data_IF_827388503192
#
_entry.id   IF_827388503192
#
_cell.length_a   1.000
_cell.length_b   1.000
_cell.length_c   1.000
_cell.angle_alpha   90.00
_cell.angle_beta   90.00
_cell.angle_gamma   90.00
#
_symmetry.space_group_name_H-M   'P 1'
#
loop_
_entity.id
_entity.type
_entity.pdbx_description
1 polymer ?
#
# COMPACT_ATOMS: atom_id res chain seq x y z
N UNK A 1 29.88 13.41 4.51
CA UNK A 1 29.45 13.56 6.06
C UNK A 1 29.41 15.08 6.03
N UNK A 2 29.52 16.29 5.21
CA UNK A 2 28.98 17.57 4.70
C UNK A 2 27.42 17.31 4.61
N UNK A 3 26.80 16.61 3.97
CA UNK A 3 25.28 16.75 3.51
C UNK A 3 24.50 16.35 5.35
N UNK A 4 25.27 15.73 6.21
CA UNK A 4 24.75 15.07 7.26
C UNK A 4 24.79 16.37 8.04
N UNK A 5 25.72 17.38 8.30
CA UNK A 5 25.80 18.37 9.13
C UNK A 5 25.07 19.55 8.50
N UNK A 6 24.97 19.67 7.28
CA UNK A 6 23.88 20.29 6.62
C UNK A 6 22.27 20.20 7.24
N UNK A 7 22.09 18.89 6.63
CA UNK A 7 20.70 18.69 7.47
C UNK A 7 20.82 18.80 9.09
N UNK A 8 21.58 18.63 9.81
CA UNK A 8 21.48 19.01 11.11
C UNK A 8 21.53 20.36 11.24
N UNK A 9 22.74 21.41 11.08
CA UNK A 9 21.87 23.03 10.99
C UNK A 9 20.37 23.00 10.42
N UNK A 10 20.04 22.37 9.66
CA UNK A 10 18.37 22.07 8.95
C UNK A 10 17.24 21.89 10.32
N UNK A 11 17.78 20.88 11.00
CA UNK A 11 16.84 20.78 12.20
C UNK A 11 16.77 21.43 13.27
N UNK A 12 18.29 22.41 13.69
CA UNK A 12 18.10 23.22 14.37
C UNK A 12 17.41 24.72 14.32
N UNK A 13 16.54 24.66 12.91
CA UNK A 13 16.22 25.98 12.89
C UNK A 13 14.74 25.77 13.32
N UNK A 14 13.77 25.18 13.74
CA UNK A 14 12.73 24.90 14.06
C UNK A 14 12.18 23.38 15.08
N UNK A 15 10.93 23.13 15.35
CA UNK A 15 10.17 21.76 15.80
C UNK A 15 9.87 21.42 14.01
N UNK A 16 9.43 22.13 13.26
CA UNK A 16 8.99 21.59 11.94
C UNK A 16 10.16 21.03 11.33
N UNK A 17 11.18 21.88 11.02
CA UNK A 17 12.10 21.15 10.19
C UNK A 17 12.68 20.34 11.22
N UNK A 18 12.86 19.86 12.37
CA UNK A 18 13.53 19.32 13.15
C UNK A 18 12.46 17.70 13.07
N UNK A 19 11.21 17.48 12.57
CA UNK A 19 10.33 16.57 11.94
C UNK A 19 10.63 16.38 10.47
N UNK A 20 11.02 17.35 9.46
CA UNK A 20 11.38 17.25 8.19
C UNK A 20 12.46 16.43 8.39
N UNK A 21 13.70 16.98 8.81
CA UNK A 21 15.02 16.50 8.91
C UNK A 21 14.78 15.04 9.30
N UNK A 22 14.53 14.74 10.66
CA UNK A 22 14.33 13.38 11.11
C UNK A 22 13.67 12.52 10.01
N UNK A 23 12.66 12.64 9.52
CA UNK A 23 11.44 12.03 8.12
C UNK A 23 13.01 11.80 7.27
N UNK A 24 13.85 12.85 6.57
CA UNK A 24 14.66 12.52 5.32
C UNK A 24 15.82 11.47 6.04
N UNK A 25 16.36 11.68 7.21
CA UNK A 25 17.71 11.40 7.83
C UNK A 25 16.97 9.68 7.76
N UNK A 26 15.82 8.94 8.32
CA UNK A 26 15.33 8.22 8.18
C UNK A 26 14.85 6.99 6.89
N UNK A 27 15.10 8.03 5.85
CA UNK A 27 15.36 7.43 4.55
C UNK A 27 16.37 7.20 3.79
N UNK A 28 16.73 7.52 4.77
CA UNK A 28 18.80 7.17 4.47
C UNK A 28 19.15 7.87 2.99
N UNK A 29 18.84 8.99 2.40
CA UNK A 29 19.33 9.37 1.09
C UNK A 29 20.64 9.70 1.11
N UNK A 30 21.36 9.76 1.82
CA UNK A 30 23.14 10.31 2.12
C UNK A 30 24.02 8.83 1.35
N UNK A 31 23.01 7.04 1.56
CA UNK A 31 24.12 6.28 1.17
C UNK A 31 24.06 6.13 -0.38
N UNK A 32 23.45 7.04 -1.14
CA UNK A 32 23.79 6.93 -2.46
C UNK A 32 24.77 8.09 -2.92
N UNK A 33 25.16 8.69 -2.21
CA UNK A 33 25.73 10.01 -2.87
C UNK A 33 27.12 9.17 -3.65
N UNK A 34 27.50 8.31 -3.32
CA UNK A 34 28.75 7.66 -3.79
C UNK A 34 28.28 7.31 -5.43
N UNK A 35 27.14 6.78 -5.53
CA UNK A 35 26.78 6.30 -6.54
C UNK A 35 26.21 7.32 -7.77
N UNK A 36 25.79 8.32 -6.72
CA UNK A 36 25.38 9.77 -7.84
C UNK A 36 26.76 10.98 -8.04
N UNK A 37 27.65 10.47 -7.46
CA UNK A 37 29.28 10.90 -7.61
C UNK A 37 28.93 12.03 -7.28
N UNK A 38 28.01 12.94 -6.11
CA UNK A 38 28.16 13.84 -5.62
C UNK A 38 27.02 13.51 -4.40
N UNK A 39 27.79 14.84 -3.43
CA UNK A 39 26.81 15.09 -1.98
C UNK A 39 24.91 15.04 -2.38
N UNK A 40 24.45 14.58 -1.35
CA UNK A 40 23.32 14.95 -1.00
C UNK A 40 22.52 16.37 -1.27
N UNK A 41 23.35 17.55 -1.02
CA UNK A 41 22.86 18.93 -0.77
C UNK A 41 23.10 18.94 -2.11
N UNK A 42 23.81 18.33 -2.90
CA UNK A 42 23.74 18.63 -4.93
C UNK A 42 23.31 17.62 -5.53
N UNK A 43 22.33 17.01 -4.91
CA UNK A 43 21.50 16.16 -6.19
C UNK A 43 20.66 17.12 -6.79
N UNK A 44 20.59 16.47 -7.65
CA UNK A 44 19.92 17.34 -9.06
C UNK A 44 18.30 16.57 -9.45
N UNK A 45 17.19 17.20 -9.78
CA UNK A 45 15.94 16.78 -9.90
C UNK A 45 16.05 15.19 -10.60
N UNK A 46 16.99 14.92 -11.11
CA UNK A 46 17.11 13.60 -11.82
C UNK A 46 17.63 12.47 -10.90
N UNK A 47 18.92 13.02 -9.98
CA UNK A 47 19.12 12.29 -8.79
C UNK A 47 18.19 12.14 -7.94
N UNK A 48 17.32 13.14 -7.96
CA UNK A 48 16.18 12.46 -6.60
C UNK A 48 14.74 12.00 -7.28
N UNK A 49 14.74 11.99 -8.76
CA UNK A 49 13.34 11.31 -9.39
C UNK A 49 14.08 9.90 -9.40
N UNK A 50 15.33 9.33 -9.60
CA UNK A 50 15.61 7.88 -8.73
C UNK A 50 15.33 7.43 -7.90
N UNK A 51 15.92 8.51 -6.93
CA UNK A 51 15.65 8.20 -5.45
C UNK A 51 14.32 8.03 -5.25
N UNK A 52 13.31 8.88 -5.48
CA UNK A 52 12.09 8.85 -4.69
C UNK A 52 11.42 7.54 -6.02
N UNK A 53 11.99 7.10 -6.92
CA UNK A 53 11.39 6.18 -7.74
C UNK A 53 11.81 4.49 -7.79
N UNK A 54 13.55 4.53 -7.92
CA UNK A 54 13.68 3.54 -8.27
C UNK A 54 14.50 3.00 -6.80
N UNK A 55 14.93 4.15 -5.84
CA UNK A 55 15.46 3.53 -4.49
C UNK A 55 14.41 3.52 -3.59
N UNK A 56 13.28 4.02 -3.20
CA UNK A 56 12.57 4.36 -2.15
C UNK A 56 11.02 3.68 -2.52
N UNK A 57 10.63 3.35 -3.73
CA UNK A 57 9.97 2.78 -4.50
C UNK A 57 8.20 3.80 -4.09
N UNK A 58 8.55 4.50 -4.56
CA UNK A 58 7.26 5.57 -4.23
C UNK A 58 6.61 5.50 -5.40
N UNK A 59 5.13 5.15 -5.14
CA UNK A 59 4.18 5.32 -6.47
C UNK A 59 2.99 6.51 -6.61
N UNK A 60 2.61 6.36 -4.97
CA UNK A 60 1.46 7.11 -5.27
C UNK A 60 1.67 8.72 -4.94
N UNK A 61 0.62 9.59 -6.07
CA UNK A 61 1.09 10.77 -6.42
C UNK A 61 0.54 11.36 -4.60
N UNK A 62 -0.55 11.42 -4.09
CA UNK A 62 -0.48 11.97 -2.64
C UNK A 62 0.39 11.42 -1.71
N UNK A 63 1.18 10.58 -1.24
CA UNK A 63 2.82 10.01 -0.99
C UNK A 63 3.76 10.80 -1.16
N UNK A 64 3.93 10.85 -2.98
CA UNK A 64 5.03 11.73 -3.58
C UNK A 64 4.98 13.11 -2.88
N UNK A 65 3.71 14.39 -3.27
CA UNK A 65 3.42 15.15 -2.74
C UNK A 65 4.05 15.63 -1.43
N UNK A 66 3.49 14.68 -0.21
CA UNK A 66 3.91 14.77 1.41
C UNK A 66 5.49 14.81 1.32
N UNK A 67 6.14 13.83 0.68
CA UNK A 67 7.62 13.47 0.40
C UNK A 67 8.19 14.65 0.01
N UNK A 68 7.88 15.21 -0.97
CA UNK A 68 8.32 16.58 -2.08
C UNK A 68 8.34 17.52 -1.07
N UNK A 69 6.93 17.98 -0.62
CA UNK A 69 6.78 19.43 0.57
C UNK A 69 7.93 18.94 1.42
N UNK A 70 8.17 17.76 1.94
CA UNK A 70 9.48 17.29 2.78
C UNK A 70 10.89 17.96 2.16
N UNK A 71 11.25 17.55 0.95
CA UNK A 71 12.32 17.69 0.32
C UNK A 71 12.87 18.77 0.47
N UNK A 72 11.47 19.83 -0.21
CA UNK A 72 11.65 20.88 -1.26
C UNK A 72 11.61 21.97 -0.34
N UNK A 73 11.39 21.68 1.00
CA UNK A 73 11.69 22.77 2.25
C UNK A 73 12.90 22.53 2.84
N UNK A 74 13.47 21.27 2.65
CA UNK A 74 14.92 21.23 3.01
C UNK A 74 15.96 21.93 1.64
N UNK A 75 15.69 22.41 0.92
CA UNK A 75 16.35 22.10 -0.67
C UNK A 75 16.05 23.98 -0.62
N UNK A 76 14.47 24.41 -0.52
CA UNK A 76 14.65 25.61 -0.30
C UNK A 76 15.22 26.41 0.72
N UNK A 77 15.61 25.81 2.07
CA UNK A 77 16.41 26.22 3.20
C UNK A 77 18.04 26.55 2.92
N UNK A 78 18.66 25.21 2.26
CA UNK A 78 19.93 25.60 1.29
C UNK A 78 20.03 26.50 0.18
N UNK A 79 19.02 27.01 -0.47
CA UNK A 79 19.20 28.20 -1.35
C UNK A 79 19.48 28.79 -0.33
N UNK A 80 18.61 29.64 0.65
CA UNK A 80 18.68 30.76 1.55
C UNK A 80 19.60 31.03 2.40
N UNK A 81 20.37 29.82 2.71
CA UNK A 81 22.26 29.29 3.21
C UNK A 81 22.89 29.87 2.15
N UNK A 82 22.77 29.36 0.83
CA UNK A 82 23.18 29.75 -0.39
C UNK A 82 24.12 28.29 -0.42
N UNK A 83 24.18 26.92 0.08
CA UNK A 83 25.06 26.00 -0.19
C UNK A 83 24.61 25.72 -1.40
N UNK A 84 23.61 26.37 -1.99
CA UNK A 84 23.03 25.97 -3.76
C UNK A 84 22.69 27.24 -4.30
N UNK A 85 22.47 27.31 -5.48
CA UNK A 85 22.18 28.32 -6.66
C UNK A 85 20.98 27.91 -6.65
N UNK A 86 19.78 27.00 -6.70
CA UNK A 86 18.40 26.81 -7.28
C UNK A 86 18.43 25.72 -6.80
N UNK A 87 16.93 25.38 -6.12
CA UNK A 87 16.00 24.50 -5.71
C UNK A 87 15.73 23.30 -6.85
N UNK A 88 16.15 21.96 -6.99
CA UNK A 88 16.21 20.85 -7.81
C UNK A 88 14.51 20.71 -8.13
N UNK A 89 13.78 21.49 -7.16
CA UNK A 89 11.83 21.00 -7.23
C UNK A 89 11.51 22.34 -8.05
N UNK A 90 11.53 23.26 -8.56
CA UNK A 90 11.46 24.64 -9.48
C UNK A 90 12.02 24.11 -10.92
N UNK A 91 10.10 24.34 -11.08
CA UNK A 91 10.37 24.07 -12.89
C UNK A 91 10.59 22.60 -13.64
N UNK A 92 11.27 21.35 -12.45
CA UNK A 92 11.42 20.17 -12.87
C UNK A 92 10.65 19.43 -13.70
N UNK A 93 10.85 19.33 -14.75
CA UNK A 93 10.46 18.33 -15.31
C UNK A 93 10.29 16.55 -14.60
N UNK A 94 11.41 16.50 -14.35
CA UNK A 94 11.47 15.03 -14.15
C UNK A 94 10.97 15.03 -12.21
N UNK A 95 10.34 16.07 -11.22
CA UNK A 95 9.69 15.68 -10.41
C UNK A 95 8.17 16.17 -10.77
N UNK A 96 7.52 16.24 -11.92
CA UNK A 96 6.25 16.20 -12.15
C UNK A 96 5.71 15.08 -11.37
N UNK A 97 4.49 15.20 -11.17
CA UNK A 97 3.52 14.20 -10.72
C UNK A 97 3.29 13.10 -11.83
N UNK A 98 3.14 14.06 -13.63
CA UNK A 98 2.75 13.14 -14.16
C UNK A 98 3.98 12.10 -14.54
N UNK A 99 5.02 12.63 -14.77
CA UNK A 99 6.44 12.23 -15.22
C UNK A 99 6.50 11.03 -14.22
N UNK A 100 6.78 11.39 -12.83
CA UNK A 100 6.60 10.21 -11.67
C UNK A 100 5.78 9.29 -11.59
N UNK A 101 4.47 9.51 -11.83
CA UNK A 101 3.32 8.19 -11.93
C UNK A 101 3.89 7.35 -12.74
N UNK A 102 4.30 7.97 -14.11
CA UNK A 102 4.68 7.16 -15.56
C UNK A 102 5.45 6.53 -15.32
N UNK A 103 7.08 6.72 -14.21
CA UNK A 103 8.41 6.27 -13.90
C UNK A 103 7.66 5.14 -13.47
N UNK A 104 7.22 5.57 -11.98
CA UNK A 104 6.74 4.50 -10.86
C UNK A 104 6.16 3.13 -11.40
N UNK A 105 5.03 3.21 -12.46
CA UNK A 105 4.61 2.06 -13.52
C UNK A 105 5.82 1.08 -14.09
N UNK A 106 6.65 2.23 -14.99
CA UNK A 106 7.39 1.65 -15.86
C UNK A 106 8.53 1.00 -15.23
N UNK A 107 8.79 1.35 -13.80
CA UNK A 107 9.99 0.84 -12.58
C UNK A 107 8.83 -0.24 -11.98
N UNK A 108 8.01 -0.94 -12.90
CA UNK A 108 6.63 -2.15 -11.17
C UNK A 108 6.90 -1.52 -9.89
N UNK A 109 6.49 -0.31 -9.89
CA UNK A 109 6.48 -0.04 -8.12
C UNK A 109 4.79 0.37 -8.07
N UNK A 110 4.22 -0.21 -9.13
CA UNK A 110 2.53 0.11 -8.63
C UNK A 110 2.23 -1.32 -8.70
N UNK A 111 1.85 -2.42 -7.62
CA UNK A 111 1.38 -3.10 -6.90
C UNK A 111 0.33 -3.85 -7.57
N UNK A 112 -0.27 -4.47 -8.57
CA UNK A 112 -1.53 -4.58 -8.91
C UNK A 112 -0.97 -6.25 -9.20
N UNK A 113 -2.08 -6.45 -8.61
CA UNK A 113 -2.72 -8.63 -8.41
C UNK A 113 -3.80 -8.53 -8.90
N UNK A 114 -4.06 -9.46 -9.78
CA UNK A 114 -5.58 -10.15 -10.33
C UNK A 114 -5.53 -10.81 -9.14
N UNK A 115 -6.89 -11.29 -9.54
CA UNK A 115 -7.69 -12.34 -8.20
C UNK A 115 -7.08 -13.54 -7.97
N UNK A 116 -6.63 -13.89 -9.53
CA UNK A 116 -6.33 -15.44 -9.90
C UNK A 116 -5.06 -15.61 -9.79
N UNK A 117 -4.15 -14.37 -9.57
CA UNK A 117 -2.85 -14.90 -8.94
C UNK A 117 -2.49 -14.74 -7.82
N UNK A 118 -3.55 -13.94 -7.18
CA UNK A 118 -3.88 -13.86 -5.44
C UNK A 118 -3.98 -15.61 -4.83
N UNK A 119 -5.22 -15.80 -6.00
CA UNK A 119 -5.30 -17.44 -5.65
C UNK A 119 -4.62 -18.25 -5.88
N UNK A 120 -3.64 -18.15 -6.89
CA UNK A 120 -2.76 -19.50 -7.65
C UNK A 120 -1.85 -18.99 -6.50
N UNK A 121 -1.07 -18.43 -5.89
CA UNK A 121 0.00 -18.29 -5.00
C UNK A 121 -0.52 -18.76 -3.44
N UNK A 122 -1.45 -18.68 -3.06
CA UNK A 122 -2.03 -19.25 -2.13
C UNK A 122 -1.85 -21.10 -1.83
N UNK A 123 -2.56 -21.55 -2.86
CA UNK A 123 -2.96 -22.35 -3.66
C UNK A 123 -1.26 -23.76 -3.49
N UNK A 124 -0.24 -22.42 -4.37
CA UNK A 124 1.15 -23.17 -4.30
C UNK A 124 1.62 -23.56 -2.80
N UNK A 125 0.94 -22.94 -1.89
CA UNK A 125 1.74 -23.07 -0.19
C UNK A 125 0.63 -24.62 0.29
N UNK A 126 1.21 -25.27 -0.26
CA UNK A 126 1.38 -26.83 -0.12
C UNK A 126 0.95 -26.81 1.53
N UNK A 127 -0.46 -27.63 1.96
CA UNK A 127 -0.44 -28.09 3.41
C UNK A 127 -1.41 -26.73 4.16
N UNK A 128 -1.60 -25.42 3.61
CA UNK A 128 -1.82 -24.00 4.43
C UNK A 128 -2.75 -23.15 3.37
N UNK A 129 -3.21 -23.61 2.29
CA UNK A 129 -3.94 -22.80 1.59
C UNK A 129 -4.94 -21.84 2.32
N UNK A 130 -5.63 -22.30 3.14
CA UNK A 130 -6.64 -21.89 3.45
C UNK A 130 -6.38 -20.95 4.42
N UNK A 131 -5.18 -20.95 4.95
CA UNK A 131 -4.47 -19.75 6.28
C UNK A 131 -4.14 -19.01 5.15
N UNK A 132 -3.62 -19.17 4.12
CA UNK A 132 -2.88 -17.95 3.15
C UNK A 132 -3.85 -17.35 2.20
N UNK A 133 -5.17 -17.88 1.81
CA UNK A 133 -6.50 -17.34 1.26
C UNK A 133 -7.15 -16.29 1.99
N UNK A 134 -7.49 -17.35 3.48
CA UNK A 134 -8.00 -16.36 4.51
C UNK A 134 -7.73 -15.11 4.73
N UNK A 135 -5.87 -14.86 4.95
CA UNK A 135 -5.33 -13.51 4.90
C UNK A 135 -5.21 -12.46 3.71
N UNK A 136 -5.18 -13.08 2.40
CA UNK A 136 -4.63 -12.54 1.28
C UNK A 136 -6.29 -11.93 0.76
N UNK A 137 -6.78 -12.73 0.66
CA UNK A 137 -8.60 -12.57 0.41
C UNK A 137 -9.63 -12.01 0.81
N UNK A 138 -9.11 -11.81 2.24
CA UNK A 138 -9.39 -10.47 3.61
C UNK A 138 -9.15 -8.92 2.86
N UNK A 139 -7.98 -9.03 2.49
CA UNK A 139 -7.63 -7.61 2.40
C UNK A 139 -7.58 -7.65 0.61
N UNK A 140 -7.40 -8.21 -0.15
CA UNK A 140 -8.25 -7.78 -1.28
C UNK A 140 -9.50 -7.39 -1.11
N UNK A 141 -10.58 -7.87 -0.59
CA UNK A 141 -11.86 -7.84 -0.35
C UNK A 141 -12.09 -6.60 0.09
N UNK A 142 -11.89 -5.98 1.24
CA UNK A 142 -11.82 -4.67 1.80
C UNK A 142 -11.31 -4.38 2.92
N UNK A 143 -10.45 -5.42 3.60
CA UNK A 143 -9.29 -5.14 4.89
C UNK A 143 -8.50 -4.76 4.65
N UNK A 144 -8.49 -3.03 5.15
CA UNK A 144 -7.47 -2.17 4.29
C UNK A 144 -5.65 -2.42 5.02
N UNK A 145 -6.11 -3.25 6.34
CA UNK A 145 -4.46 -3.33 6.85
C UNK A 145 -4.26 -4.79 7.74
N UNK A 146 -3.21 -5.30 8.30
CA UNK A 146 -3.21 -6.14 8.75
C UNK A 146 -3.51 -6.06 10.28
N UNK A 147 -2.98 -4.39 10.31
CA UNK A 147 -3.87 -4.19 11.87
C UNK A 147 -5.16 -4.44 11.97
N UNK A 148 -5.40 -3.95 11.03
CA UNK A 148 -7.11 -4.20 10.64
C UNK A 148 -7.49 -5.80 11.27
N UNK A 149 -7.10 -6.67 10.03
CA UNK A 149 -7.23 -7.53 9.90
C UNK A 149 -7.31 -8.84 11.16
N UNK A 150 -5.89 -8.31 12.12
CA UNK A 150 -5.25 -9.11 12.92
C UNK A 150 -6.27 -8.66 14.28
N UNK A 151 -7.41 -7.89 14.39
CA UNK A 151 -8.73 -7.58 15.56
C UNK A 151 -9.94 -8.22 14.58
N UNK A 152 -9.66 -8.78 13.83
CA UNK A 152 -11.06 -9.33 13.22
C UNK A 152 -11.68 -10.69 14.03
N UNK A 153 -12.56 -11.24 14.17
CA UNK A 153 -12.91 -12.33 14.90
C UNK A 153 -14.27 -13.41 14.83
N UNK A 154 -14.11 -14.35 14.99
CA UNK A 154 -15.38 -15.03 13.94
C UNK A 154 -16.54 -14.16 14.54
N UNK A 155 -16.98 -13.62 15.63
CA UNK A 155 -18.15 -12.55 15.25
C UNK A 155 -18.37 -12.04 14.57
N UNK A 156 -17.30 -11.17 13.76
CA UNK A 156 -17.45 -10.41 12.97
C UNK A 156 -17.93 -10.69 11.62
N UNK A 157 -17.66 -12.17 11.30
CA UNK A 157 -18.48 -12.99 10.17
C UNK A 157 -19.63 -13.03 10.04
N UNK A 158 -20.55 -12.81 9.49
CA UNK A 158 -21.62 -13.31 9.11
C UNK A 158 -21.81 -14.03 8.11
N UNK A 159 -21.99 -15.52 7.96
CA UNK A 159 -21.94 -16.48 7.18
C UNK A 159 -23.43 -16.67 6.51
N UNK A 160 -24.46 -15.94 6.80
CA UNK A 160 -25.92 -15.80 6.16
C UNK A 160 -25.61 -14.77 5.42
N UNK A 161 -25.17 -13.93 5.69
CA UNK A 161 -25.01 -12.73 4.68
C UNK A 161 -24.00 -12.81 3.51
N UNK A 162 -22.62 -13.40 3.72
CA UNK A 162 -21.61 -13.65 3.31
C UNK A 162 -20.93 -12.16 3.30
N UNK A 163 -20.90 -11.81 4.54
CA UNK A 163 -20.22 -10.57 4.95
C UNK A 163 -19.43 -10.53 6.50
N UNK A 164 -18.27 -9.61 6.59
CA UNK A 164 -17.65 -9.09 7.38
C UNK A 164 -17.95 -7.83 8.20
N UNK A 165 -18.04 -7.50 9.48
CA UNK A 165 -18.32 -6.43 9.99
C UNK A 165 -17.02 -5.48 10.71
N UNK A 166 -16.88 -4.37 9.98
CA UNK A 166 -15.03 -3.81 10.59
C UNK A 166 -15.79 -2.33 10.27
N UNK A 167 -15.13 -1.68 11.45
CA UNK A 167 -15.13 -0.22 11.98
C UNK A 167 -16.73 -0.23 11.90
N UNK A 168 -17.83 -0.44 11.93
CA UNK A 168 -19.23 -0.21 11.72
C UNK A 168 -19.48 0.04 10.60
N UNK A 169 -18.94 -1.00 9.14
CA UNK A 169 -19.56 -1.17 8.28
C UNK A 169 -19.51 -2.69 7.89
N UNK A 170 -19.95 -2.90 6.90
CA UNK A 170 -20.20 -4.30 6.38
C UNK A 170 -19.45 -4.41 5.08
N UNK A 171 -18.71 -5.77 4.83
CA UNK A 171 -17.81 -5.71 3.66
C UNK A 171 -18.51 -7.11 3.06
N UNK A 172 -19.22 -7.13 1.86
CA UNK A 172 -19.47 -8.49 1.29
C UNK A 172 -17.84 -9.00 0.54
N UNK A 173 -17.76 -10.46 1.62
CA UNK A 173 -16.83 -11.28 0.86
C UNK A 173 -17.37 -12.67 -0.16
N UNK A 174 -16.34 -13.21 -1.03
CA UNK A 174 -16.58 -14.13 -2.04
C UNK A 174 -17.27 -15.22 -0.84
N UNK A 175 -17.87 -15.86 -1.95
CA UNK A 175 -17.76 -17.75 -1.31
C UNK A 175 -16.83 -18.22 -0.38
N UNK A 176 -15.35 -18.06 -1.88
CA UNK A 176 -14.28 -18.64 -1.76
C UNK A 176 -13.46 -18.09 -0.49
N UNK A 177 -12.99 -16.73 0.00
CA UNK A 177 -13.45 -16.45 1.47
C UNK A 177 -14.01 -16.85 2.16
N UNK A 178 -15.08 -16.94 2.42
CA UNK A 178 -16.06 -17.66 3.41
C UNK A 178 -15.49 -19.22 3.78
N UNK A 179 -15.39 -19.72 2.99
CA UNK A 179 -14.59 -20.97 2.78
C UNK A 179 -13.24 -21.27 3.31
N UNK A 180 -12.76 -20.50 2.92
CA UNK A 180 -11.16 -20.26 3.69
C UNK A 180 -11.48 -20.05 4.94
N UNK A 181 -11.81 -19.28 5.55
CA UNK A 181 -12.33 -19.01 6.87
C UNK A 181 -12.97 -20.36 7.64
N UNK A 182 -13.99 -21.12 6.92
CA UNK A 182 -14.78 -22.00 8.19
C UNK A 182 -13.54 -23.26 7.43
N UNK A 183 -12.74 -23.44 6.44
CA UNK A 183 -11.53 -24.81 6.47
C UNK A 183 -10.52 -23.92 7.58
N UNK A 184 -9.99 -23.32 7.80
CA UNK A 184 -9.04 -22.28 8.90
C UNK A 184 -9.93 -22.70 10.35
N UNK A 185 -10.84 -22.47 10.65
CA UNK A 185 -11.99 -22.81 11.83
C UNK A 185 -11.89 -24.11 12.44
N UNK A 186 -11.55 -25.08 11.15
CA UNK A 186 -11.88 -26.87 11.66
C UNK A 186 -9.93 -27.44 11.59
N UNK A 187 -8.84 -26.34 11.40
CA UNK A 187 -7.18 -26.85 11.34
C UNK A 187 -7.35 -26.37 12.87
N UNK A 188 -6.65 -27.05 13.40
CA UNK A 188 -5.37 -27.47 14.34
C UNK A 188 -4.12 -27.29 14.54
N UNK A 189 -3.38 -27.15 13.28
CA UNK A 189 -2.15 -26.66 13.12
C UNK A 189 -1.67 -25.96 11.70
N UNK A 190 -0.96 -25.58 11.34
CA UNK A 190 -0.24 -24.65 10.50
C UNK A 190 0.69 -25.64 9.87
N UNK A 191 0.69 -25.61 8.86
CA UNK A 191 2.08 -26.88 8.33
C UNK A 191 3.11 -26.05 6.90
N UNK A 192 3.75 -26.23 7.48
CA UNK A 192 5.10 -25.11 6.08
C UNK A 192 5.74 -26.37 5.71
N UNK A 193 5.44 -27.20 4.83
CA UNK A 193 6.58 -28.01 4.23
C UNK A 193 6.18 -29.25 5.42
N UNK A 194 7.62 -29.64 6.18
CA UNK A 194 7.36 -30.97 7.00
C UNK A 194 6.65 -30.32 8.51
N UNK A 195 7.20 -28.98 8.84
CA UNK A 195 6.95 -28.30 9.85
C UNK A 195 5.09 -27.73 10.14
N UNK A 196 5.11 -28.68 11.85
CA UNK A 196 3.60 -28.48 11.80
C UNK A 196 3.94 -27.28 12.94
N UNK A 197 2.82 -26.53 13.14
CA UNK A 197 3.13 -25.30 14.01
C UNK A 197 1.67 -25.54 14.94
N UNK A 198 1.29 -25.60 16.26
CA UNK A 198 -0.17 -25.19 16.24
C UNK A 198 -0.77 -24.38 16.43
N UNK A 199 -2.16 -23.85 16.08
CA UNK A 199 -2.93 -22.40 15.86
C UNK A 199 -3.22 -22.37 17.31
N UNK A 200 -3.67 -21.22 17.92
CA UNK A 200 -4.18 -20.58 19.20
C UNK A 200 -5.73 -20.32 18.79
N UNK A 201 -6.39 -21.76 18.99
CA UNK A 201 -7.88 -21.34 18.65
C UNK A 201 -8.50 -20.53 20.13
N UNK A 202 -7.46 -20.57 21.31
CA UNK A 202 -8.52 -19.84 21.95
C UNK A 202 -8.15 -18.01 22.31
N UNK A 203 -7.76 -17.80 21.61
CA UNK A 203 -7.16 -16.41 20.72
C UNK A 203 -8.41 -15.59 19.90
N UNK A 204 -9.73 -16.52 19.79
CA UNK A 204 -10.53 -16.01 19.28
C UNK A 204 -10.79 -14.92 17.61
N UNK A 205 -9.22 -14.78 17.54
CA UNK A 205 -9.23 -13.94 16.11
C UNK A 205 -9.48 -15.39 14.99
N UNK A 206 -9.69 -14.27 14.07
CA UNK A 206 -10.62 -14.94 12.92
C UNK A 206 -9.13 -15.52 11.80
N UNK A 207 -8.06 -14.81 11.90
CA UNK A 207 -6.70 -15.82 11.64
C UNK A 207 -5.87 -15.45 12.82
N UNK A 208 -5.88 -17.48 13.33
CA UNK A 208 -5.46 -17.62 14.46
C UNK A 208 -3.98 -17.74 14.61
N UNK A 209 -3.30 -16.94 15.40
CA UNK A 209 -2.17 -16.78 15.89
C UNK A 209 -1.19 -18.26 16.22
N UNK A 210 -0.04 -18.51 15.54
CA UNK A 210 1.15 -19.50 15.54
C UNK A 210 1.28 -20.02 17.33
N UNK A 211 0.69 -21.30 17.62
CA UNK A 211 2.22 -21.06 19.18
C UNK A 211 3.12 -21.21 18.85
N UNK A 212 3.58 -20.14 19.83
CA UNK A 212 5.42 -20.19 19.61
C UNK A 212 6.13 -21.85 21.13
N UNK A 213 6.94 -21.81 20.78
CA UNK A 213 7.66 -22.77 22.05
C UNK A 213 7.99 -21.87 23.23
N UNK A 214 7.81 -22.29 24.12
CA UNK A 214 7.84 -21.37 25.62
C UNK A 214 6.82 -20.23 25.62
N UNK A 215 5.52 -20.14 24.93
CA UNK A 215 4.57 -18.93 25.29
C UNK A 215 3.09 -19.99 25.79
N UNK A 216 3.16 -21.15 25.98
CA UNK A 216 2.49 -22.09 26.01
C UNK A 216 1.29 -21.44 27.41
N UNK A 217 1.56 -20.61 28.05
CA UNK A 217 1.34 -20.21 29.42
C UNK A 217 1.07 -18.53 29.46
N UNK A 218 1.24 -17.79 28.39
CA UNK A 218 0.92 -16.55 28.21
C UNK A 218 -0.33 -16.20 27.04
N UNK A 219 -1.72 -16.67 27.62
CA UNK A 219 -2.37 -16.11 26.47
C UNK A 219 -2.14 -14.84 25.44
N UNK A 220 -1.98 -15.15 24.23
CA UNK A 220 -1.78 -14.72 23.14
C UNK A 220 -2.85 -13.24 23.16
N UNK A 221 -4.26 -13.30 23.85
CA UNK A 221 -5.42 -12.06 23.88
C UNK A 221 -4.55 -11.07 24.31
N UNK A 222 -4.95 -9.86 23.18
CA UNK A 222 -4.77 -8.67 22.77
C UNK A 222 -3.55 -8.08 22.45
N UNK A 223 -2.49 -9.60 21.87
CA UNK A 223 -1.41 -9.35 21.16
C UNK A 223 -1.42 -8.75 19.57
N UNK A 224 -2.24 -8.00 19.17
CA UNK A 224 -2.70 -7.61 17.98
C UNK A 224 -1.47 -7.07 17.03
N UNK A 225 -0.76 -6.50 17.96
CA UNK A 225 0.51 -5.96 16.93
C UNK A 225 1.90 -7.28 16.63
N UNK A 226 1.72 -8.33 17.21
CA UNK A 226 2.57 -9.21 17.42
C UNK A 226 1.73 -10.58 15.68
N UNK A 227 0.72 -10.02 16.02
CA UNK A 227 -0.39 -11.10 15.03
C UNK A 227 -0.31 -10.21 13.72
N UNK A 228 -0.39 -8.89 13.71
CA UNK A 228 -0.47 -8.01 12.35
C UNK A 228 1.32 -7.85 12.15
N UNK A 229 2.22 -8.37 12.70
CA UNK A 229 3.55 -8.20 12.48
C UNK A 229 3.47 -9.95 11.63
N UNK A 230 3.19 -10.54 12.08
CA UNK A 230 2.85 -12.33 11.52
C UNK A 230 2.38 -12.28 9.98
N UNK A 231 1.35 -11.63 9.96
CA UNK A 231 0.72 -11.89 8.77
C UNK A 231 1.59 -10.86 7.73
N UNK A 232 2.20 -9.69 8.28
CA UNK A 232 2.93 -9.09 7.69
C UNK A 232 4.00 -9.81 6.92
N UNK A 233 4.54 -10.21 7.42
CA UNK A 233 5.94 -10.96 7.18
C UNK A 233 5.53 -12.86 5.99
N UNK A 234 4.26 -13.11 6.32
CA UNK A 234 3.62 -14.46 5.30
C UNK A 234 3.01 -13.57 3.94
N UNK A 235 2.74 -12.55 4.17
CA UNK A 235 2.13 -12.12 2.70
C UNK A 235 3.34 -11.00 1.93
N UNK A 236 4.80 -11.02 2.70
CA UNK A 236 5.78 -10.32 2.74
C UNK A 236 6.45 -11.65 2.00
N UNK A 237 6.82 -12.81 2.11
CA UNK A 237 7.03 -13.83 1.79
C UNK A 237 6.94 -14.67 0.38
N UNK A 238 5.54 -14.12 -0.03
CA UNK A 238 4.78 -14.46 -0.87
C UNK A 238 5.07 -13.04 -2.07
N UNK A 239 5.36 -11.73 -1.72
CA UNK A 239 5.73 -10.96 -2.72
C UNK A 239 4.53 -9.69 -2.35
N UNK A 240 3.60 -10.12 -1.44
CA UNK A 240 2.07 -9.58 -1.33
C UNK A 240 2.15 -8.14 -0.30
N UNK A 241 1.61 -7.33 -0.53
CA UNK A 241 1.74 -6.04 0.43
C UNK A 241 0.23 -5.47 0.73
N UNK A 242 -0.07 -5.37 2.20
CA UNK A 242 -1.75 -5.06 2.32
C UNK A 242 -2.20 -3.97 1.53
N UNK A 243 -1.76 -2.24 1.34
CA UNK A 243 -1.54 -1.61 0.38
C UNK A 243 -2.32 -2.18 -0.93
N UNK A 244 -1.17 -2.97 -1.88
CA UNK A 244 -1.49 -3.75 -2.61
C UNK A 244 -2.19 -4.18 -3.32
N UNK A 245 -2.92 -5.31 -2.13
CA UNK A 245 -3.76 -6.38 -2.36
C UNK A 245 -5.45 -5.34 -2.11
N UNK A 246 -5.16 -4.83 -1.39
CA UNK A 246 -6.85 -3.79 -0.93
C UNK A 246 -6.93 -2.96 -2.38
N UNK A 247 -5.61 -1.93 -2.63
CA UNK A 247 -5.54 -1.37 -4.11
C UNK A 247 -5.98 -2.36 -4.97
N UNK A 248 -5.53 -3.52 -5.75
CA UNK A 248 -5.52 -3.93 -6.55
C UNK A 248 -7.11 -4.76 -6.67
N UNK A 249 -8.16 -5.01 -5.00
CA UNK A 249 -9.48 -5.12 -5.07
C UNK A 249 -10.54 -4.25 -5.21
N UNK A 250 -9.75 -3.24 -4.69
CA UNK A 250 -10.82 -1.47 -5.49
C UNK A 250 -10.95 -1.99 -6.95
N UNK A 251 -9.39 -1.88 -7.47
CA UNK A 251 -9.58 -1.83 -9.07
C UNK A 251 -10.41 -2.99 -9.59
N UNK A 252 -10.28 -4.69 -9.04
CA UNK A 252 -11.02 -5.75 -9.10
C UNK A 252 -12.38 -5.37 -9.58
N UNK A 253 -12.82 -4.58 -8.17
CA UNK A 253 -14.56 -4.30 -8.61
C UNK A 253 -15.05 -3.55 -9.61
N UNK A 254 -14.21 -2.62 -9.40
CA UNK A 254 -14.51 -1.54 -10.55
C UNK A 254 -14.41 -1.61 -12.16
N UNK A 255 -13.53 -2.19 -12.44
CA UNK A 255 -13.86 -3.07 -13.38
C UNK A 255 -14.85 -4.12 -13.73
N UNK A 256 -15.16 -5.29 -13.05
CA UNK A 256 -16.24 -5.72 -13.10
C UNK A 256 -17.87 -4.78 -12.87
N UNK A 257 -17.90 -3.70 -12.48
CA UNK A 257 -18.64 -3.15 -12.47
C UNK A 257 -19.27 -2.08 -13.71
N UNK A 258 -17.95 -1.15 -13.71
CA UNK A 258 -18.11 0.00 -14.53
C UNK A 258 -17.09 -0.67 -16.07
N UNK A 259 -16.13 -1.41 -16.12
CA UNK A 259 -15.23 -1.68 -17.14
C UNK A 259 -14.67 -1.35 -17.64
N UNK A 260 -13.27 -1.87 -17.99
CA UNK A 260 -11.98 -1.05 -18.73
C UNK A 260 -11.97 0.32 -19.02
N UNK A 261 -12.24 -0.24 -19.95
CA UNK A 261 -12.85 1.99 -20.43
C UNK A 261 -13.32 2.71 -20.09
N UNK A 262 -14.20 2.33 -19.03
CA UNK A 262 -14.62 3.55 -18.47
C UNK A 262 -13.45 4.00 -17.60
N UNK A 263 -13.14 2.53 -16.42
CA UNK A 263 -12.09 3.33 -15.39
C UNK A 263 -10.95 4.22 -16.49
N UNK A 264 -10.46 3.46 -17.50
CA UNK A 264 -9.40 4.33 -18.19
C UNK A 264 -9.28 5.42 -18.65
N UNK A 265 -10.97 6.01 -19.09
CA UNK A 265 -11.68 7.55 -19.47
C UNK A 265 -11.44 8.14 -18.31
N UNK A 266 -11.54 7.52 -16.96
CA UNK A 266 -11.48 8.13 -15.40
C UNK A 266 -9.89 8.78 -15.16
N UNK A 267 -9.05 7.53 -15.30
CA UNK A 267 -7.61 7.32 -14.77
C UNK A 267 -6.81 8.44 -15.50
N UNK A 268 -6.63 7.91 -16.78
CA UNK A 268 -5.77 8.58 -17.54
C UNK A 268 -6.93 8.64 -19.19
N UNK A 269 -7.38 9.67 -19.19
CA UNK A 269 -8.15 9.98 -20.43
C UNK A 269 -7.44 10.90 -21.36
N UNK A 270 -7.80 10.52 -22.81
CA UNK A 270 -6.76 10.86 -23.75
C UNK A 270 -6.91 12.38 -23.96
N UNK A 271 -8.57 12.86 -23.37
CA UNK A 271 -8.41 14.16 -23.68
C UNK A 271 -9.10 14.89 -22.25
N UNK A 272 -9.06 15.86 -21.97
CA UNK A 272 -8.94 16.16 -20.79
C UNK A 272 -10.45 16.14 -20.06
N UNK A 273 -11.47 15.68 -19.55
CA UNK A 273 -12.94 15.51 -19.71
C UNK A 273 -13.67 16.83 -19.25
N UNK A 274 -14.92 16.91 -19.57
CA UNK A 274 -15.20 18.33 -19.05
C UNK A 274 -15.70 18.38 -17.85
N UNK A 275 -15.62 19.61 -16.95
CA UNK A 275 -15.79 19.47 -15.48
C UNK A 275 -17.87 18.90 -15.42
N UNK A 276 -18.22 18.99 -16.23
CA UNK A 276 -19.60 18.62 -16.04
C UNK A 276 -20.02 16.58 -16.16
N UNK A 277 -18.83 16.43 -17.32
CA UNK A 277 -18.77 14.55 -17.15
C UNK A 277 -17.70 14.08 -15.74
N UNK A 278 -16.77 15.12 -15.54
CA UNK A 278 -15.80 14.57 -14.23
C UNK A 278 -16.86 14.51 -13.08
N UNK A 279 -17.57 15.57 -12.79
CA UNK A 279 -18.58 15.16 -11.99
C UNK A 279 -20.04 14.67 -11.55
N UNK A 280 -20.20 14.45 -12.92
CA UNK A 280 -21.16 13.10 -13.08
C UNK A 280 -20.22 11.80 -12.43
N UNK A 281 -19.12 11.62 -13.05
CA UNK A 281 -18.30 10.21 -12.85
C UNK A 281 -17.68 10.05 -11.29
N UNK A 282 -17.75 11.33 -10.87
CA UNK A 282 -17.53 11.23 -9.38
C UNK A 282 -18.22 10.94 -8.43
N UNK A 283 -19.72 10.97 -8.61
CA UNK A 283 -20.99 10.92 -7.90
C UNK A 283 -21.15 9.30 -8.06
N UNK A 284 -20.97 8.86 -9.51
CA UNK A 284 -20.87 7.28 -9.28
C UNK A 284 -20.06 6.71 -9.01
N UNK A 285 -18.83 6.77 -9.21
CA UNK A 285 -17.74 6.22 -8.35
C UNK A 285 -17.82 6.54 -6.81
N UNK A 286 -18.10 7.64 -6.03
CA UNK A 286 -18.98 7.78 -5.08
C UNK A 286 -19.70 6.88 -4.05
N UNK A 287 -20.91 6.94 -5.27
CA UNK A 287 -21.93 5.54 -4.67
C UNK A 287 -21.59 4.64 -4.50
N UNK A 288 -20.33 3.56 -5.69
CA UNK A 288 -19.77 2.59 -5.66
C UNK A 288 -18.73 2.24 -4.90
N UNK A 289 -18.29 3.27 -3.91
CA UNK A 289 -17.61 3.23 -3.06
C UNK A 289 -18.27 3.17 -1.66
N UNK A 290 -18.78 4.03 -1.45
CA UNK A 290 -20.23 3.86 -0.27
C UNK A 290 -20.77 2.80 -0.52
N UNK A 291 -21.50 1.97 -0.99
CA UNK A 291 -22.36 0.47 -1.35
C UNK A 291 -21.08 -0.38 -1.33
N UNK A 292 -19.63 -0.43 -1.49
CA UNK A 292 -18.50 -0.79 -1.01
C UNK A 292 -18.05 -1.11 0.49
N UNK A 293 -18.61 -0.43 1.12
CA UNK A 293 -17.65 0.61 2.10
C UNK A 293 -16.41 0.89 1.99
N UNK A 294 -16.04 1.52 0.99
CA UNK A 294 -14.88 2.14 0.56
C UNK A 294 -14.60 3.77 1.08
N UNK A 295 -13.94 3.34 2.07
CA UNK A 295 -13.66 5.14 2.42
C UNK A 295 -12.57 6.23 1.40
N UNK A 296 -13.12 6.44 -0.04
CA UNK A 296 -12.17 6.73 -0.85
C UNK A 296 -12.93 8.04 -1.30
N UNK A 297 -12.57 8.93 -1.81
CA UNK A 297 -13.23 9.98 -2.54
C UNK A 297 -12.99 9.70 -4.20
N UNK A 298 -13.78 9.69 -4.54
CA UNK A 298 -13.82 10.42 -6.44
C UNK A 298 -12.45 10.97 -6.77
N UNK A 299 -12.40 12.38 -5.82
CA UNK A 299 -11.15 13.06 -6.19
C UNK A 299 -9.94 12.27 -6.08
N UNK A 300 -9.71 12.03 -4.80
CA UNK A 300 -8.60 10.90 -4.34
C UNK A 300 -8.21 9.94 -5.44
N UNK A 301 -9.27 9.09 -5.78
CA UNK A 301 -9.06 8.07 -6.64
C UNK A 301 -9.12 8.46 -7.75
N UNK A 302 -9.00 9.49 -8.33
CA UNK A 302 -8.54 10.00 -9.53
C UNK A 302 -7.41 10.56 -9.86
N UNK A 303 -7.05 11.05 -8.63
CA UNK A 303 -5.10 11.29 -8.31
C UNK A 303 -4.34 9.81 -8.10
N UNK A 304 -5.30 9.07 -6.85
CA UNK A 304 -4.05 8.46 -6.68
C UNK A 304 -4.18 6.91 -7.07
N UNK A 305 -5.02 6.73 -8.06
CA UNK A 305 -4.70 5.49 -8.94
C UNK A 305 -4.69 5.77 -10.15
N UNK A 306 -3.85 6.51 -10.54
CA UNK A 306 -3.19 7.13 -11.58
C UNK A 306 -2.08 6.00 -12.25
N UNK A 307 -1.36 5.55 -11.47
CA UNK A 307 -0.32 4.35 -11.62
C UNK A 307 -0.93 3.31 -12.19
N UNK A 308 -2.34 2.83 -11.82
CA UNK A 308 -3.11 1.89 -12.07
C UNK A 308 -3.72 1.61 -12.90
N UNK A 309 -4.25 2.90 -13.48
CA UNK A 309 -5.00 3.40 -15.04
C UNK A 309 -3.52 3.08 -16.13
N UNK A 310 -2.09 3.54 -15.62
CA UNK A 310 -1.07 3.54 -16.81
C UNK A 310 -0.81 2.53 -17.13
N UNK A 311 -0.96 0.89 -16.14
CA UNK A 311 -1.03 -0.45 -15.76
C UNK A 311 -1.89 -1.09 -16.77
N UNK A 312 -3.28 -0.38 -16.92
CA UNK A 312 -4.41 -0.87 -17.03
C UNK A 312 -4.30 -1.08 -19.00
N UNK A 313 -3.82 0.54 -19.17
CA UNK A 313 -3.59 0.92 -20.27
C UNK A 313 -2.43 0.59 -20.67
N UNK A 314 -1.26 0.45 -20.67
CA UNK A 314 0.16 -0.06 -21.61
C UNK A 314 0.30 -1.17 -21.17
N UNK A 315 0.08 -2.08 -19.86
CA UNK A 315 0.68 -3.15 -19.17
C UNK A 315 0.66 -4.33 -19.88
N UNK A 316 -0.01 -4.47 -20.66
CA UNK A 316 -0.98 -5.64 -21.19
C UNK A 316 -1.80 -6.73 -20.61
N UNK A 317 -2.44 -5.97 -19.40
CA UNK A 317 -3.39 -6.49 -18.95
C UNK A 317 -4.62 -6.79 -19.26
N UNK A 318 -4.84 -7.65 -20.31
CA UNK A 318 -5.80 -8.46 -20.70
C UNK A 318 -6.63 -9.47 -19.56
#
# INVERSE_FOLDING_TARGET
>A
MEALMRLEEFQAVSPDCQKIGAYIRRQEPFRYEDAYGRGFVHYTDEDLMDLFICKFRHYKPSVMSVVFGKYRRFYDWCVEKKYIMSNPFEHSKYLSYEYLVRMAAANGNVPYYSREYVVGLCQEQTGDEAYYKAMALSLFEGVKSYSQLARLTWKDVDTGSGTVAIGGRQIKISDELQEAYEELRKREYFQAGERRQALDKASGALIPPLIRFGQQKSLSSGNYRYLSNAISRKMAALGLSASGLYESGIMHRLLQQFGKNEILEYLVPDQPLEKSVMSRKNRELEAFFRDNAISLSGRDFSFDFKGYGLILKFGGIS
#
